data_IF_289453356268
#
_entry.id   IF_289453356268
#
_cell.length_a   1.000
_cell.length_b   1.000
_cell.length_c   1.000
_cell.angle_alpha   90.00
_cell.angle_beta   90.00
_cell.angle_gamma   90.00
#
_symmetry.space_group_name_H-M   'P 1'
#
loop_
_entity.id
_entity.type
_entity.pdbx_description
1 polymer ?
#
# COMPACT_ATOMS: atom_id res chain seq x y z
N UNK A 1 3.04 3.18 13.79
CA UNK A 1 1.62 3.71 14.12
C UNK A 1 0.86 2.17 15.26
N UNK A 2 -0.04 3.72 15.90
CA UNK A 2 -1.45 2.29 16.30
C UNK A 2 -2.21 2.18 15.72
N UNK A 3 -2.76 0.90 15.24
CA UNK A 3 -4.11 0.25 14.28
C UNK A 3 -5.23 1.00 14.23
N UNK A 4 -5.13 1.99 15.18
CA UNK A 4 -6.62 3.43 15.13
C UNK A 4 -5.94 3.92 13.68
N UNK A 5 -5.35 4.83 13.28
CA UNK A 5 -4.92 5.70 12.19
C UNK A 5 -5.05 4.82 10.78
N UNK A 6 -4.69 3.30 10.95
CA UNK A 6 -5.10 2.82 9.60
C UNK A 6 -6.39 2.83 9.42
N UNK A 7 -7.42 2.31 10.46
CA UNK A 7 -8.30 1.77 10.48
C UNK A 7 -9.26 3.55 9.93
N UNK A 8 -8.97 4.85 11.14
CA UNK A 8 -9.57 5.84 10.17
C UNK A 8 -8.63 6.26 8.87
N UNK A 9 -7.80 6.49 8.63
CA UNK A 9 -7.93 5.83 6.74
C UNK A 9 -8.72 5.28 5.78
N UNK A 10 -9.01 3.95 6.42
CA UNK A 10 -9.53 3.08 5.58
C UNK A 10 -11.30 3.51 6.05
N UNK A 11 -11.40 4.23 6.95
CA UNK A 11 -13.27 4.89 6.89
C UNK A 11 -13.08 6.01 6.07
N UNK A 12 -12.19 6.76 5.74
CA UNK A 12 -12.55 7.55 5.30
C UNK A 12 -12.44 7.32 3.91
N UNK A 13 -11.52 6.54 3.45
CA UNK A 13 -11.36 5.55 1.53
C UNK A 13 -13.07 5.30 1.77
N UNK A 14 -13.54 4.56 2.64
CA UNK A 14 -14.80 4.16 2.60
C UNK A 14 -16.32 4.94 2.49
N UNK A 15 -15.94 6.22 3.32
CA UNK A 15 -16.99 7.27 3.69
C UNK A 15 -16.83 8.02 2.01
N UNK A 16 -15.61 8.11 1.55
CA UNK A 16 -15.51 8.79 0.09
C UNK A 16 -16.06 7.85 -0.71
N UNK A 17 -15.96 6.63 -1.26
CA UNK A 17 -16.45 5.85 -1.84
C UNK A 17 -18.02 5.94 -2.02
N UNK A 18 -18.45 5.79 -0.85
CA UNK A 18 -19.82 5.85 -0.31
C UNK A 18 -20.73 7.14 -1.17
N UNK A 19 -20.06 8.46 -0.70
CA UNK A 19 -20.31 10.12 -1.24
C UNK A 19 -20.33 9.81 -2.38
N UNK A 20 -19.08 9.34 -3.28
CA UNK A 20 -19.03 8.89 -4.51
C UNK A 20 -20.15 8.52 -5.34
N UNK A 21 -20.43 7.02 -4.69
CA UNK A 21 -21.44 6.12 -5.56
C UNK A 21 -22.84 7.19 -5.29
N UNK A 22 -23.39 7.79 -4.50
CA UNK A 22 -24.08 8.35 -4.16
C UNK A 22 -24.39 9.69 -5.34
N UNK A 23 -23.66 10.44 -4.96
CA UNK A 23 -23.17 11.74 -6.26
C UNK A 23 -23.45 10.96 -7.84
N UNK A 24 -22.45 10.32 -7.74
CA UNK A 24 -22.67 9.44 -9.13
C UNK A 24 -24.12 8.89 -9.53
N UNK A 25 -24.86 8.07 -8.64
CA UNK A 25 -25.82 7.63 -9.22
C UNK A 25 -27.34 8.65 -9.12
N UNK A 26 -27.39 10.00 -8.40
CA UNK A 26 -28.12 11.12 -8.42
C UNK A 26 -27.44 11.60 -10.12
N UNK A 27 -26.71 12.06 -10.24
CA UNK A 27 -26.17 12.62 -11.24
C UNK A 27 -26.48 12.20 -12.68
N UNK A 28 -26.07 10.21 -12.47
CA UNK A 28 -26.54 9.55 -14.30
C UNK A 28 -27.71 9.23 -14.17
N UNK A 29 -28.37 9.08 -13.19
CA UNK A 29 -29.58 8.28 -12.65
C UNK A 29 -29.65 6.97 -13.30
N UNK A 30 -28.89 6.56 -12.35
CA UNK A 30 -28.49 5.12 -12.15
C UNK A 30 -29.51 4.90 -11.13
N UNK A 31 -30.21 3.61 -11.80
CA UNK A 31 -30.92 2.88 -11.27
C UNK A 31 -30.17 2.34 -10.75
N UNK A 32 -30.82 1.66 -8.76
CA UNK A 32 -30.07 1.13 -7.98
C UNK A 32 -30.54 -0.21 -8.53
N UNK A 33 -29.52 -0.56 -8.38
CA UNK A 33 -29.25 -2.64 -9.38
C UNK A 33 -29.38 -3.09 -7.27
N UNK A 34 -30.44 -4.37 -7.39
CA UNK A 34 -30.98 -5.40 -6.63
C UNK A 34 -29.50 -6.24 -6.56
N UNK A 35 -28.30 -5.80 -5.95
CA UNK A 35 -27.46 -6.36 -5.67
C UNK A 35 -27.39 -7.04 -4.44
N UNK A 36 -27.62 -8.44 -4.15
CA UNK A 36 -27.76 -8.66 -3.09
C UNK A 36 -26.13 -8.84 -2.73
N UNK A 37 -25.70 -8.25 -1.05
CA UNK A 37 -24.72 -8.15 -0.55
C UNK A 37 -24.08 -9.66 -0.27
N UNK A 38 -23.11 -10.33 -1.20
CA UNK A 38 -22.54 -11.46 -1.20
C UNK A 38 -22.58 -12.73 -1.86
N UNK A 39 -23.74 -12.38 -3.11
CA UNK A 39 -24.03 -13.32 -3.85
C UNK A 39 -23.15 -13.47 -5.33
N UNK A 40 -22.35 -14.43 -5.98
CA UNK A 40 -21.78 -14.26 -6.60
C UNK A 40 -22.89 -14.23 -8.16
N UNK A 41 -22.73 -12.33 -8.29
CA UNK A 41 -23.31 -12.40 -9.52
C UNK A 41 -23.07 -11.76 -10.59
N UNK A 42 -23.16 -12.89 -11.30
CA UNK A 42 -22.30 -13.05 -12.69
C UNK A 42 -23.55 -12.20 -13.56
N UNK A 43 -23.62 -11.29 -14.78
CA UNK A 43 -24.28 -10.65 -15.41
C UNK A 43 -24.86 -11.58 -16.32
N UNK A 44 -23.74 -12.60 -17.19
CA UNK A 44 -24.40 -13.99 -18.03
C UNK A 44 -23.27 -14.94 -17.39
N UNK A 45 -23.71 -16.31 -18.17
CA UNK A 45 -21.97 -17.31 -17.85
C UNK A 45 -21.38 -17.34 -18.81
N UNK A 46 -20.94 -16.10 -19.44
CA UNK A 46 -19.76 -15.65 -20.21
C UNK A 46 -18.76 -15.46 -19.21
N UNK A 47 -19.31 -13.94 -18.03
CA UNK A 47 -18.81 -13.19 -17.08
C UNK A 47 -18.72 -14.06 -16.10
N UNK A 48 -18.99 -15.29 -15.63
CA UNK A 48 -18.97 -16.60 -15.02
C UNK A 48 -17.67 -17.60 -15.23
N UNK A 49 -17.49 -17.67 -16.37
CA UNK A 49 -16.39 -18.19 -16.90
C UNK A 49 -14.90 -17.52 -17.02
N UNK A 50 -15.18 -16.40 -17.44
CA UNK A 50 -14.39 -15.43 -17.15
C UNK A 50 -13.51 -14.77 -15.92
N UNK A 51 -14.37 -14.66 -15.01
CA UNK A 51 -14.23 -14.46 -13.77
C UNK A 51 -13.47 -15.36 -12.95
N UNK A 52 -13.97 -16.92 -13.28
CA UNK A 52 -13.17 -17.68 -12.60
C UNK A 52 -12.02 -18.29 -13.23
N UNK A 53 -11.60 -17.73 -14.01
CA UNK A 53 -10.69 -17.96 -14.69
C UNK A 53 -9.52 -16.84 -14.42
N UNK A 54 -10.13 -15.86 -14.18
CA UNK A 54 -9.18 -14.40 -13.98
C UNK A 54 -8.72 -14.72 -12.56
N UNK A 55 -9.54 -15.17 -11.88
CA UNK A 55 -9.47 -15.76 -10.29
C UNK A 55 -8.77 -16.73 -10.31
N UNK A 56 -8.51 -18.09 -10.77
CA UNK A 56 -7.72 -18.95 -10.65
C UNK A 56 -6.36 -19.08 -11.48
N UNK A 57 -6.14 -17.99 -12.46
CA UNK A 57 -5.08 -17.07 -12.96
C UNK A 57 -4.60 -16.57 -12.02
N UNK A 58 -5.31 -15.72 -11.56
CA UNK A 58 -4.50 -14.32 -10.37
C UNK A 58 -3.90 -15.52 -9.37
N UNK A 59 -4.36 -16.31 -8.62
CA UNK A 59 -4.49 -17.27 -7.27
C UNK A 59 -2.70 -17.88 -7.93
N UNK A 60 -2.77 -18.20 -8.87
CA UNK A 60 -1.65 -19.09 -9.26
C UNK A 60 -0.69 -18.08 -9.76
N UNK A 61 -0.34 -17.08 -10.46
CA UNK A 61 0.15 -16.06 -10.69
C UNK A 61 1.21 -15.09 -9.45
N UNK A 62 0.11 -15.19 -8.46
CA UNK A 62 0.10 -15.23 -7.02
C UNK A 62 0.81 -15.62 -6.00
N UNK A 63 0.95 -17.34 -6.47
CA UNK A 63 1.33 -17.77 -6.22
C UNK A 63 3.02 -18.55 -6.44
N UNK A 64 3.11 -18.19 -8.04
CA UNK A 64 4.24 -18.40 -8.16
C UNK A 64 5.61 -16.85 -7.85
N UNK A 65 4.72 -15.92 -7.91
CA UNK A 65 5.10 -14.22 -7.90
C UNK A 65 6.24 -14.52 -6.09
N UNK A 66 4.90 -15.03 -5.25
CA UNK A 66 5.45 -15.35 -4.04
C UNK A 66 6.72 -16.24 -3.55
N UNK A 67 6.46 -17.38 -4.57
CA UNK A 67 7.41 -18.19 -4.54
C UNK A 67 8.91 -17.34 -4.97
N UNK A 68 9.09 -16.46 -6.11
CA UNK A 68 10.15 -16.21 -6.32
C UNK A 68 10.60 -14.87 -5.51
N UNK A 69 9.72 -14.11 -4.88
CA UNK A 69 9.58 -13.43 -3.43
C UNK A 69 10.50 -14.07 -2.72
N UNK A 70 9.90 -15.07 -2.03
CA UNK A 70 10.52 -16.37 -0.87
C UNK A 70 12.37 -16.60 -1.02
N UNK A 71 12.23 -16.46 -2.45
CA UNK A 71 13.69 -16.91 -2.93
C UNK A 71 14.54 -15.89 -3.07
N UNK A 72 14.07 -15.03 -2.64
CA UNK A 72 15.08 -13.23 -2.65
C UNK A 72 15.07 -13.10 -4.21
N UNK A 73 14.56 -13.66 -5.43
CA UNK A 73 14.64 -13.65 -6.57
C UNK A 73 14.30 -12.05 -6.76
N UNK A 74 13.42 -11.84 -6.60
CA UNK A 74 13.01 -10.46 -6.79
C UNK A 74 12.15 -9.55 -5.25
N UNK A 75 12.61 -8.04 -5.54
CA UNK A 75 12.45 -7.46 -4.21
C UNK A 75 10.65 -7.79 -4.19
N UNK A 76 10.32 -7.75 -2.44
CA UNK A 76 8.61 -7.47 -2.21
C UNK A 76 8.24 -6.61 -2.87
N UNK A 77 8.72 -5.67 -3.82
CA UNK A 77 7.75 -4.50 -4.50
C UNK A 77 7.54 -4.85 -5.67
N UNK A 78 7.85 -5.80 -6.51
CA UNK A 78 7.42 -6.45 -8.02
C UNK A 78 5.98 -7.23 -7.43
N UNK A 79 5.94 -7.58 -6.52
CA UNK A 79 4.88 -8.70 -5.69
C UNK A 79 3.81 -7.92 -5.33
N UNK A 80 3.90 -7.01 -5.13
CA UNK A 80 3.36 -5.59 -4.25
C UNK A 80 2.01 -4.83 -5.95
N UNK A 81 2.92 -4.24 -6.42
CA UNK A 81 2.94 -3.98 -7.88
C UNK A 81 2.06 -5.10 -8.84
N UNK A 82 1.95 -6.25 -8.84
CA UNK A 82 1.48 -7.67 -9.48
C UNK A 82 0.26 -7.72 -9.07
N UNK A 83 -0.20 -7.60 -7.46
CA UNK A 83 -1.36 -7.50 -7.27
C UNK A 83 -2.05 -6.76 -7.33
N UNK A 84 -1.29 -5.53 -7.20
CA UNK A 84 -2.33 -4.15 -7.78
C UNK A 84 -3.03 -4.27 -8.96
N UNK A 85 -2.08 -4.84 -10.25
CA UNK A 85 -2.74 -4.79 -10.88
C UNK A 85 -3.74 -6.20 -11.53
N UNK A 86 -3.32 -6.90 -11.04
CA UNK A 86 -4.57 -8.45 -10.50
C UNK A 86 -5.85 -7.58 -10.20
N UNK A 87 -5.92 -7.19 -9.13
CA UNK A 87 -6.97 -6.16 -8.38
C UNK A 87 -7.78 -5.70 -9.92
N UNK A 88 -6.87 -4.53 -10.33
CA UNK A 88 -7.18 -3.58 -11.69
C UNK A 88 -7.99 -4.38 -12.59
N UNK A 89 -7.23 -6.11 -12.91
CA UNK A 89 -7.90 -6.77 -14.40
C UNK A 89 -8.70 -7.14 -13.72
N UNK A 90 -9.32 -7.54 -12.74
CA UNK A 90 -10.57 -7.69 -11.68
C UNK A 90 -11.68 -7.11 -12.06
N UNK A 91 -10.80 -5.68 -11.73
CA UNK A 91 -12.37 -4.56 -11.90
C UNK A 91 -12.77 -4.16 -13.20
N UNK A 92 -11.89 -4.60 -14.33
CA UNK A 92 -12.32 -3.85 -15.33
C UNK A 92 -12.94 -4.86 -16.20
N UNK A 93 -12.62 -6.56 -15.77
CA UNK A 93 -13.77 -7.32 -16.43
C UNK A 93 -14.94 -6.86 -15.99
N UNK A 94 -14.97 -6.65 -14.58
CA UNK A 94 -16.05 -7.03 -13.96
C UNK A 94 -17.11 -5.44 -15.04
N UNK A 95 -16.40 -4.47 -14.85
CA UNK A 95 -16.97 -3.15 -15.38
C UNK A 95 -17.25 -3.17 -16.91
N UNK A 96 -16.04 -4.04 -17.48
CA UNK A 96 -16.93 -4.18 -19.16
C UNK A 96 -18.18 -5.47 -19.28
N UNK A 97 -18.73 -5.71 -18.28
CA UNK A 97 -19.65 -6.86 -18.46
C UNK A 97 -20.62 -6.08 -17.85
N UNK A 98 -20.52 -5.55 -16.83
CA UNK A 98 -21.49 -4.62 -16.87
C UNK A 98 -21.99 -3.45 -17.66
N UNK A 99 -21.20 -3.02 -18.18
CA UNK A 99 -21.14 -1.47 -19.83
C UNK A 99 -22.10 -2.74 -20.76
N UNK A 100 -21.44 -3.71 -21.20
CA UNK A 100 -21.63 -4.69 -22.26
C UNK A 100 -23.01 -5.29 -22.28
N UNK A 101 -23.37 -6.39 -20.99
CA UNK A 101 -23.87 -7.29 -20.90
C UNK A 101 -24.99 -7.22 -19.81
N UNK A 102 -24.88 -6.31 -18.93
CA UNK A 102 -25.90 -5.63 -18.18
C UNK A 102 -27.27 -5.10 -18.47
N UNK A 103 -28.37 -5.23 -17.99
CA UNK A 103 -29.58 -4.59 -18.26
C UNK A 103 -29.09 -2.93 -17.39
N UNK A 104 -28.53 -2.68 -16.55
CA UNK A 104 -27.63 -1.59 -16.48
C UNK A 104 -26.54 -1.10 -16.17
N UNK A 105 -26.10 -0.75 -18.01
CA UNK A 105 -24.85 -0.51 -18.64
C UNK A 105 -23.84 0.74 -17.77
N UNK A 106 -25.06 1.69 -17.12
CA UNK A 106 -24.34 2.89 -16.46
C UNK A 106 -23.82 2.38 -15.13
N UNK A 107 -23.69 1.28 -14.23
CA UNK A 107 -23.37 0.46 -13.25
C UNK A 107 -21.87 0.36 -13.30
N UNK A 108 -21.25 0.64 -14.36
CA UNK A 108 -20.11 0.12 -14.92
C UNK A 108 -19.19 1.04 -14.20
N UNK A 109 -19.91 2.23 -14.51
CA UNK A 109 -19.63 4.27 -13.85
C UNK A 109 -18.88 3.64 -12.38
N UNK A 110 -20.16 3.05 -11.91
CA UNK A 110 -19.34 3.09 -10.16
C UNK A 110 -18.61 2.52 -9.86
N UNK A 111 -18.33 1.18 -10.89
CA UNK A 111 -17.42 0.12 -10.49
C UNK A 111 -15.99 0.73 -11.02
N UNK A 112 -15.90 1.51 -11.69
CA UNK A 112 -14.91 1.95 -12.11
C UNK A 112 -14.39 2.85 -11.38
N UNK A 113 -15.11 3.80 -10.81
CA UNK A 113 -15.41 5.11 -9.53
C UNK A 113 -14.53 3.93 -8.72
N UNK A 114 -15.16 2.94 -7.86
CA UNK A 114 -14.89 2.33 -6.98
C UNK A 114 -13.18 1.70 -7.15
N UNK A 115 -13.13 1.17 -8.44
CA UNK A 115 -11.68 0.85 -8.62
C UNK A 115 -10.58 2.28 -8.41
N UNK A 116 -10.96 2.93 -8.88
CA UNK A 116 -9.76 4.32 -9.16
C UNK A 116 -9.86 5.00 -7.77
N UNK A 117 -10.70 4.71 -6.56
CA UNK A 117 -10.82 4.99 -5.72
C UNK A 117 -9.88 4.15 -4.49
N UNK A 118 -9.80 3.52 -5.07
CA UNK A 118 -9.65 2.06 -4.30
C UNK A 118 -7.33 1.90 -4.77
N UNK A 119 -7.45 2.33 -6.21
CA UNK A 119 -6.57 1.98 -6.37
C UNK A 119 -5.28 3.60 -6.13
N UNK A 120 -5.95 4.48 -5.88
CA UNK A 120 -5.48 5.92 -5.52
C UNK A 120 -5.44 6.02 -3.73
N UNK A 121 -5.94 5.04 -3.05
CA UNK A 121 -5.71 4.99 -1.88
C UNK A 121 -4.72 3.95 -1.28
N UNK A 122 -4.16 2.97 -2.38
CA UNK A 122 -3.01 2.03 -2.19
C UNK A 122 -2.11 2.68 -2.85
N UNK A 123 -1.58 3.55 -3.79
CA UNK A 123 -0.76 4.14 -4.04
C UNK A 123 -0.66 5.61 -3.40
N UNK A 124 -1.00 5.83 -2.50
CA UNK A 124 -1.10 6.83 -1.19
C UNK A 124 -0.40 5.80 -0.09
N UNK A 125 -0.90 5.12 0.36
CA UNK A 125 -0.31 4.19 1.28
C UNK A 125 1.12 3.75 0.72
N UNK A 126 1.40 3.70 -0.28
CA UNK A 126 2.49 3.67 -0.54
C UNK A 126 3.53 4.71 -0.86
N UNK A 127 3.40 5.53 -1.06
CA UNK A 127 4.07 6.96 -0.85
C UNK A 127 4.12 7.54 -0.02
N UNK A 128 2.97 7.07 0.60
CA UNK A 128 2.83 8.59 2.25
C UNK A 128 2.91 7.45 2.78
N UNK A 129 4.10 5.97 2.89
CA UNK A 129 4.27 4.97 3.80
C UNK A 129 4.70 6.04 5.47
N UNK A 130 5.55 6.89 5.01
CA UNK A 130 6.60 7.68 6.19
C UNK A 130 5.20 8.62 6.81
N UNK A 131 4.29 9.36 6.05
CA UNK A 131 3.20 10.22 6.89
C UNK A 131 2.70 9.16 7.46
N UNK A 132 2.04 8.08 7.34
CA UNK A 132 1.52 7.20 7.41
C UNK A 132 1.67 6.57 9.02
N UNK A 133 3.29 6.29 8.67
CA UNK A 133 4.03 5.10 9.86
C UNK A 133 4.80 5.93 10.48
N UNK A 134 4.78 7.10 10.37
CA UNK A 134 5.97 7.98 11.10
C UNK A 134 7.57 7.87 11.04
N UNK A 135 8.03 6.85 10.52
CA UNK A 135 9.27 6.66 10.47
C UNK A 135 9.95 6.25 9.03
N UNK A 136 11.37 5.82 8.88
CA UNK A 136 12.12 5.61 7.41
C UNK A 136 12.52 4.44 7.68
N UNK A 137 12.39 3.39 6.87
CA UNK A 137 13.42 2.52 7.26
C UNK A 137 14.43 2.25 5.65
N UNK A 138 15.36 1.58 6.19
CA UNK A 138 16.60 1.71 5.17
C UNK A 138 17.88 0.72 5.75
N UNK A 139 18.69 0.50 5.37
CA UNK A 139 19.86 0.55 5.59
C UNK A 139 21.19 0.99 6.19
N UNK A 140 21.65 0.79 7.29
CA UNK A 140 22.81 1.24 7.63
C UNK A 140 24.00 1.31 6.59
N UNK A 141 24.52 2.48 6.16
CA UNK A 141 25.22 2.64 5.22
C UNK A 141 27.22 2.49 5.98
N UNK A 142 26.90 3.69 6.76
CA UNK A 142 27.78 4.20 7.72
C UNK A 142 28.30 4.42 9.18
N UNK A 143 28.64 4.38 9.92
CA UNK A 143 28.41 4.18 11.31
C UNK A 143 29.41 5.28 11.89
N UNK A 144 28.83 5.92 12.38
CA UNK A 144 29.85 7.50 13.22
C UNK A 144 30.11 6.71 14.77
N UNK A 145 30.79 8.20 15.92
CA UNK A 145 30.80 7.88 17.09
C UNK A 145 29.48 7.90 17.61
N UNK A 146 28.86 8.66 16.76
CA UNK A 146 27.28 9.65 17.59
C UNK A 146 26.17 9.57 17.09
N UNK A 147 26.50 8.89 15.41
CA UNK A 147 24.96 9.39 14.32
C UNK A 147 25.71 7.95 13.56
N UNK A 148 24.25 7.81 12.81
CA UNK A 148 24.49 6.20 11.39
C UNK A 148 24.09 7.11 10.12
N UNK A 149 24.44 6.61 9.24
CA UNK A 149 23.74 7.17 7.78
C UNK A 149 22.44 5.73 7.34
N UNK A 150 21.52 6.07 7.16
CA UNK A 150 20.10 5.27 7.00
C UNK A 150 20.28 5.55 5.10
N UNK A 151 20.79 4.73 4.54
CA UNK A 151 20.20 4.62 3.13
C UNK A 151 18.44 4.04 2.80
N UNK A 152 17.59 5.23 2.78
CA UNK A 152 16.29 4.83 2.85
C UNK A 152 16.11 4.44 1.08
N UNK A 153 15.55 3.39 1.25
CA UNK A 153 15.12 2.73 -0.82
C UNK A 153 14.06 3.26 -0.84
N UNK A 154 13.24 4.23 -1.06
CA UNK A 154 11.89 4.83 -1.50
C UNK A 154 11.28 4.11 -2.27
N UNK A 155 10.22 3.66 -2.49
CA UNK A 155 8.86 3.09 -3.48
C UNK A 155 8.63 4.19 -4.19
N UNK A 156 9.48 5.32 -4.65
CA UNK A 156 9.00 6.51 -5.28
C UNK A 156 9.61 6.08 -6.67
N UNK A 157 8.44 6.30 -7.50
CA UNK A 157 8.47 6.02 -9.37
C UNK A 157 9.37 6.71 -9.92
N UNK A 158 10.00 7.93 -9.17
CA UNK A 158 11.40 8.51 -10.09
C UNK A 158 12.21 9.26 -8.77
N UNK A 159 12.24 8.99 -7.48
CA UNK A 159 13.45 9.56 -6.80
C UNK A 159 14.39 8.26 -6.41
N UNK A 160 15.63 7.99 -6.41
CA UNK A 160 16.79 7.35 -5.81
C UNK A 160 16.81 7.49 -4.50
N UNK A 161 17.83 6.29 -4.30
CA UNK A 161 17.74 6.13 -2.52
C UNK A 161 18.08 7.94 -1.79
N UNK A 162 17.81 7.98 -1.14
CA UNK A 162 18.14 9.03 0.11
C UNK A 162 18.46 8.62 0.98
N UNK A 163 19.94 9.34 1.53
CA UNK A 163 20.20 9.01 2.55
C UNK A 163 20.50 10.06 3.67
N UNK A 164 20.20 9.67 4.69
CA UNK A 164 19.35 10.24 6.18
C UNK A 164 20.60 10.23 7.19
N UNK A 165 21.36 11.11 7.44
CA UNK A 165 22.10 10.91 8.73
C UNK A 165 21.23 11.04 10.18
N UNK A 166 21.42 10.26 11.00
CA UNK A 166 20.38 10.00 12.34
C UNK A 166 21.21 9.88 13.12
N UNK A 167 21.01 10.91 14.02
CA UNK A 167 21.42 11.25 15.38
C UNK A 167 21.13 10.62 16.39
N UNK A 168 21.89 10.09 17.33
CA UNK A 168 21.03 9.19 18.92
C UNK A 168 21.35 10.62 19.68
N UNK A 169 20.08 9.95 20.89
CA UNK A 169 20.00 10.67 22.36
C UNK A 169 19.93 9.87 23.66
N UNK A 170 20.48 10.48 24.67
CA UNK A 170 20.55 9.62 25.63
C UNK A 170 18.88 8.86 25.85
N UNK A 171 17.82 9.33 25.38
CA UNK A 171 16.39 8.80 25.07
C UNK A 171 16.02 7.71 23.87
N UNK A 172 16.87 7.45 23.04
CA UNK A 172 16.61 7.21 21.88
C UNK A 172 16.46 5.23 22.35
N UNK A 173 15.52 5.03 22.06
CA UNK A 173 15.50 3.37 22.19
C UNK A 173 15.37 2.56 21.01
N UNK A 174 16.47 1.27 21.52
CA UNK A 174 16.63 0.02 20.49
C UNK A 174 15.73 -0.92 20.60
N UNK A 175 15.08 -1.50 20.05
CA UNK A 175 14.29 -2.76 19.66
C UNK A 175 14.33 -3.51 18.61
N UNK A 176 14.52 -5.03 18.81
CA UNK A 176 14.39 -5.76 18.03
C UNK A 176 15.84 -6.79 18.11
N UNK A 177 16.26 -7.02 17.12
CA UNK A 177 17.47 -7.95 17.87
C UNK A 177 18.72 -7.58 18.19
N UNK A 178 19.33 -6.55 18.61
CA UNK A 178 19.78 -5.39 19.02
C UNK A 178 19.32 -4.42 19.72
N UNK A 179 19.84 -4.77 21.15
CA UNK A 179 19.97 -3.72 22.43
C UNK A 179 20.42 -2.37 22.62
N UNK A 180 21.38 -1.97 21.90
CA UNK A 180 22.05 -0.74 21.76
C UNK A 180 23.23 -0.25 20.51
N UNK A 181 23.11 0.87 20.41
CA UNK A 181 24.19 0.99 19.07
C UNK A 181 25.29 0.54 18.95
N UNK A 182 26.00 -0.04 19.96
CA UNK A 182 27.30 -0.50 19.84
C UNK A 182 27.05 -1.84 19.33
N UNK A 183 26.09 -2.42 19.08
CA UNK A 183 25.53 -3.59 18.15
C UNK A 183 25.11 -3.49 17.21
N UNK A 184 25.00 -2.32 16.53
CA UNK A 184 24.16 -2.07 15.26
C UNK A 184 25.69 -1.92 14.10
N UNK A 185 25.24 -2.59 13.28
CA UNK A 185 26.48 -3.06 11.79
C UNK A 185 25.69 -2.46 10.97
N UNK A 186 27.10 -1.94 9.83
CA UNK A 186 26.88 -1.69 8.52
C UNK A 186 26.13 -3.23 7.62
N UNK A 187 24.74 -2.90 7.06
CA UNK A 187 23.93 -3.53 6.45
C UNK A 187 23.05 -3.82 6.91
N UNK A 188 22.77 -3.38 8.26
CA UNK A 188 21.76 -3.97 8.73
C UNK A 188 20.41 -3.41 8.28
N UNK A 189 18.96 -3.49 8.55
CA UNK A 189 18.04 -3.13 8.11
C UNK A 189 17.33 -2.47 9.37
N UNK A 190 17.32 -0.97 9.17
CA UNK A 190 16.97 0.10 10.75
C UNK A 190 15.39 0.38 10.10
N UNK A 191 14.35 0.46 11.18
CA UNK A 191 13.73 1.81 10.79
C UNK A 191 13.83 2.44 12.35
N UNK A 192 13.86 3.90 11.55
CA UNK A 192 14.01 4.92 12.56
C UNK A 192 12.73 5.43 12.98
N UNK A 193 12.36 5.99 14.19
CA UNK A 193 11.22 6.90 14.31
C UNK A 193 11.66 8.16 14.87
N UNK A 194 11.66 9.30 14.06
CA UNK A 194 12.09 10.75 14.38
C UNK A 194 11.39 11.33 15.51
N UNK A 195 12.05 12.00 16.61
CA UNK A 195 11.42 12.75 17.36
C UNK A 195 10.74 13.85 16.57
N UNK A 196 9.97 14.22 17.01
CA UNK A 196 9.01 15.22 16.45
C UNK A 196 9.73 16.85 16.82
N UNK A 197 10.72 17.42 15.78
CA UNK A 197 11.37 18.45 15.51
C UNK A 197 10.95 19.55 14.68
N UNK A 198 10.93 20.85 15.38
CA UNK A 198 10.49 21.88 14.19
C UNK A 198 10.99 21.46 13.06
N UNK A 199 10.89 22.24 12.12
CA UNK A 199 11.22 22.18 10.67
C UNK A 199 12.11 22.75 9.76
N UNK A 200 12.81 23.59 10.94
CA UNK A 200 14.12 24.48 10.69
C UNK A 200 15.45 23.68 11.55
N UNK A 201 15.13 22.40 11.79
CA UNK A 201 15.93 21.86 12.85
C UNK A 201 17.08 20.56 12.32
N UNK A 202 18.20 21.16 11.97
CA UNK A 202 18.78 20.67 10.50
C UNK A 202 19.40 19.30 10.93
N UNK A 203 19.12 18.24 12.00
CA UNK A 203 19.13 16.85 11.74
C UNK A 203 18.48 16.40 12.36
N UNK A 204 17.91 15.15 11.94
CA UNK A 204 17.04 13.57 12.43
C UNK A 204 17.84 13.33 13.72
N UNK A 205 16.87 13.21 14.80
CA UNK A 205 17.19 12.61 15.71
C UNK A 205 16.17 11.32 16.00
N UNK A 206 16.82 10.13 16.20
CA UNK A 206 16.36 9.09 16.50
C UNK A 206 15.51 8.64 17.98
N UNK A 207 14.28 8.78 18.05
CA UNK A 207 13.16 8.61 19.09
C UNK A 207 13.22 6.99 19.60
N UNK A 208 13.67 6.44 18.28
CA UNK A 208 13.53 4.72 18.39
C UNK A 208 13.90 4.29 17.36
N UNK A 209 14.99 3.18 17.74
CA UNK A 209 15.35 2.55 16.55
C UNK A 209 15.05 1.07 16.55
N UNK A 210 14.65 0.80 15.43
CA UNK A 210 13.94 -1.11 15.47
C UNK A 210 14.95 -1.43 14.36
N UNK A 211 15.09 -2.71 14.95
CA UNK A 211 16.76 -3.52 14.09
C UNK A 211 15.98 -4.90 13.58
N UNK A 212 15.76 -4.89 12.51
CA UNK A 212 14.84 -6.61 11.73
C UNK A 212 15.65 -7.46 11.86
#
# INVERSE_FOLDING_TARGET
MSFMNLLFFFLIVFAINYILKFALRKLFKIEPSKREFFSYNHINDQHRKVDWFVRGGTLIVGLVLLYFVALDKYPPSYYLVAVIALIVVDHLVRAFFEWRASENPKQSILTLTQMAVFVAAIVFVIQFNFFLFGGFEGVVTEKTDTSFMVEVTSFNFGTGSTVHEVHMTDHTLFKGEVRGFDELEEGTLVRVMPFDLPSDFPYKLASEVIVE
#
